data_IF_499165710437
#
_entry.id   IF_499165710437
#
_cell.length_a   1.000
_cell.length_b   1.000
_cell.length_c   1.000
_cell.angle_alpha   90.00
_cell.angle_beta   90.00
_cell.angle_gamma   90.00
#
_symmetry.space_group_name_H-M   'P 1'
#
loop_
_entity.id
_entity.type
_entity.pdbx_description
1 polymer ?
#
# COMPACT_ATOMS: atom_id res chain seq x y z
N UNK A 1 0.25 -30.73 14.00
CA UNK A 1 1.28 -30.62 12.81
C UNK A 1 0.79 -28.95 12.18
N UNK A 2 1.04 -27.89 12.68
CA UNK A 2 -0.14 -26.47 12.32
C UNK A 2 0.95 -27.42 10.36
N UNK A 3 -0.43 -27.18 9.28
CA UNK A 3 -0.21 -26.53 8.35
C UNK A 3 0.38 -25.75 7.91
N UNK A 4 1.53 -25.27 7.49
CA UNK A 4 1.83 -24.07 7.23
C UNK A 4 1.12 -23.40 5.59
N UNK A 5 0.04 -23.24 5.88
CA UNK A 5 -0.77 -22.19 4.93
C UNK A 5 0.21 -21.75 4.08
N UNK A 6 0.32 -21.62 2.78
CA UNK A 6 1.12 -20.49 1.75
C UNK A 6 -0.29 -19.99 2.00
N UNK A 7 0.43 -18.55 2.44
CA UNK A 7 -0.68 -17.11 1.76
C UNK A 7 -0.34 -17.25 0.71
N UNK A 8 -1.58 -17.33 0.15
CA UNK A 8 -1.72 -16.83 -1.25
C UNK A 8 -1.93 -15.57 -1.22
N UNK A 9 -0.61 -14.78 -2.12
CA UNK A 9 -1.03 -13.67 -2.94
C UNK A 9 -2.25 -13.06 -2.92
N UNK A 10 -2.71 -11.78 -2.35
CA UNK A 10 -4.27 -11.30 -1.85
C UNK A 10 -3.77 -9.95 -2.76
N UNK A 11 -4.53 -9.69 -4.08
CA UNK A 11 -4.61 -8.21 -5.02
C UNK A 11 -5.85 -7.97 -4.68
N UNK A 12 -5.51 -6.29 -4.20
CA UNK A 12 -6.61 -5.54 -3.74
C UNK A 12 -7.12 -4.40 -4.36
N UNK A 13 -7.43 -4.13 -4.90
CA UNK A 13 -7.72 -2.71 -5.49
C UNK A 13 -8.54 -1.67 -4.45
N UNK A 14 -8.01 -0.32 -4.75
CA UNK A 14 -8.29 0.56 -3.36
C UNK A 14 -8.45 1.57 -4.26
N UNK A 15 -9.71 1.99 -4.28
CA UNK A 15 -9.88 3.75 -4.60
C UNK A 15 -9.52 5.31 -3.78
N UNK A 16 -8.12 5.47 -4.01
CA UNK A 16 -7.56 6.50 -3.37
C UNK A 16 -8.29 7.83 -4.03
N UNK A 17 -8.94 8.57 -2.67
CA UNK A 17 -9.05 10.24 -3.18
C UNK A 17 -8.36 10.76 -2.82
N UNK A 18 -8.84 12.64 -3.08
CA UNK A 18 -8.34 14.04 -2.44
C UNK A 18 -8.31 13.93 -0.97
N UNK A 19 -8.81 12.71 -0.10
CA UNK A 19 -8.66 13.04 1.22
C UNK A 19 -7.95 11.23 1.53
N UNK A 20 -7.16 11.43 2.66
CA UNK A 20 -6.81 10.46 2.79
C UNK A 20 -7.76 9.00 2.99
N UNK A 21 -7.20 8.05 2.71
CA UNK A 21 -8.37 7.21 2.47
C UNK A 21 -7.02 5.81 3.30
N UNK A 22 -7.86 4.82 3.80
CA UNK A 22 -7.05 3.73 4.69
C UNK A 22 -7.16 2.68 3.12
N UNK A 23 -5.61 2.15 3.71
CA UNK A 23 -5.07 0.98 1.85
C UNK A 23 -5.10 -0.35 2.53
N UNK A 24 -4.51 -0.20 3.92
CA UNK A 24 -4.07 -1.41 4.32
C UNK A 24 -4.41 -1.47 5.58
N UNK A 25 -4.96 -2.39 6.12
CA UNK A 25 -4.99 -2.70 7.94
C UNK A 25 -3.66 -2.98 8.49
N UNK A 26 -3.69 -2.96 9.78
CA UNK A 26 -2.29 -3.20 10.60
C UNK A 26 -2.53 -4.36 10.62
N UNK A 27 -1.56 -5.35 10.39
CA UNK A 27 -1.58 -6.81 10.73
C UNK A 27 -0.32 -7.30 12.02
N UNK A 28 -0.69 -8.56 12.43
CA UNK A 28 0.36 -9.03 13.66
C UNK A 28 1.51 -9.43 13.10
N UNK A 29 2.74 -9.08 13.56
CA UNK A 29 3.94 -9.41 13.15
C UNK A 29 3.67 -11.23 12.53
N UNK A 30 3.02 -12.08 13.57
CA UNK A 30 2.89 -13.33 13.22
C UNK A 30 1.34 -13.69 12.06
N UNK A 31 1.35 -12.99 10.42
CA UNK A 31 0.61 -12.95 9.97
C UNK A 31 1.20 -13.47 8.90
N UNK A 32 2.89 -13.67 8.59
CA UNK A 32 3.03 -14.63 7.72
C UNK A 32 3.45 -13.97 6.68
N UNK A 33 2.88 -12.77 6.30
CA UNK A 33 3.23 -11.24 4.99
C UNK A 33 4.76 -11.39 5.36
N UNK A 34 5.64 -11.46 4.11
CA UNK A 34 6.63 -10.95 3.85
C UNK A 34 6.74 -10.19 2.96
N UNK A 35 5.95 -9.65 1.96
CA UNK A 35 5.91 -8.47 0.95
C UNK A 35 3.97 -7.76 1.17
N UNK A 36 4.73 -6.36 0.74
CA UNK A 36 3.53 -5.37 0.28
C UNK A 36 3.88 -4.58 -1.23
N UNK A 37 3.33 -5.24 -2.26
CA UNK A 37 3.59 -4.31 -3.41
C UNK A 37 2.67 -3.42 -3.77
N UNK A 38 2.79 -1.63 -3.92
CA UNK A 38 1.75 -0.66 -4.51
C UNK A 38 1.74 -0.52 -5.12
N UNK A 39 0.99 -0.30 -6.71
CA UNK A 39 0.95 -0.10 -7.72
C UNK A 39 -0.47 1.08 -8.18
N UNK A 40 0.76 2.22 -8.59
CA UNK A 40 -0.21 3.45 -8.83
C UNK A 40 -0.81 2.95 -10.25
N UNK A 41 -2.17 2.50 -10.50
CA UNK A 41 -2.07 2.43 -11.91
C UNK A 41 -2.87 3.68 -12.52
N UNK A 42 -3.21 4.96 -12.04
CA UNK A 42 -3.34 6.02 -12.60
C UNK A 42 -2.38 6.73 -13.21
N UNK A 43 -2.31 7.32 -14.63
CA UNK A 43 -1.59 7.88 -15.34
C UNK A 43 -1.45 9.66 -15.02
N UNK A 44 -2.41 9.97 -14.39
CA UNK A 44 -2.31 11.34 -14.31
C UNK A 44 -1.68 11.85 -12.83
N UNK A 45 -1.88 11.15 -11.63
CA UNK A 45 -1.42 11.71 -10.49
C UNK A 45 -0.82 10.54 -9.48
N UNK A 46 0.34 11.41 -8.96
CA UNK A 46 1.06 10.89 -7.86
C UNK A 46 0.18 10.07 -6.82
N UNK A 47 0.32 9.52 -5.86
CA UNK A 47 0.34 8.31 -4.93
C UNK A 47 0.98 8.91 -3.32
N UNK A 48 0.51 9.58 -2.76
CA UNK A 48 1.67 9.68 -0.94
C UNK A 48 0.61 8.93 -0.33
N UNK A 49 1.49 7.96 0.24
CA UNK A 49 1.60 6.72 1.53
C UNK A 49 1.89 7.18 3.27
N UNK A 50 0.61 7.04 3.52
CA UNK A 50 1.07 7.97 5.44
C UNK A 50 1.57 6.31 6.22
N UNK A 51 1.81 6.07 6.50
CA UNK A 51 2.69 4.86 7.41
C UNK A 51 2.11 5.61 8.84
N UNK A 52 1.21 4.53 9.50
CA UNK A 52 0.79 4.41 10.63
C UNK A 52 0.44 5.54 10.87
N UNK A 53 -0.12 6.73 10.29
CA UNK A 53 -1.18 7.92 10.00
C UNK A 53 -1.51 8.39 9.16
N UNK A 54 -2.55 9.22 9.13
CA UNK A 54 -2.84 9.71 7.94
C UNK A 54 -2.05 10.54 6.72
N UNK A 55 -2.27 10.12 5.54
CA UNK A 55 -1.78 10.98 4.69
C UNK A 55 -1.77 12.07 4.20
N UNK A 56 -0.74 12.50 3.29
CA UNK A 56 -0.89 14.09 3.24
C UNK A 56 -0.31 14.27 2.14
N UNK A 57 -0.68 15.14 1.19
CA UNK A 57 0.06 15.30 -0.23
C UNK A 57 1.31 16.06 -0.11
N UNK A 58 2.03 15.30 -1.12
CA UNK A 58 3.77 16.11 -0.90
C UNK A 58 4.44 15.56 0.44
N UNK A 59 4.02 14.89 1.16
CA UNK A 59 4.84 14.15 2.06
C UNK A 59 4.39 12.77 2.65
N UNK A 60 5.52 11.85 2.87
CA UNK A 60 6.04 10.32 3.30
C UNK A 60 6.45 9.73 1.82
N UNK A 61 5.94 8.64 1.53
CA UNK A 61 6.25 7.47 0.78
C UNK A 61 5.43 8.41 -0.69
N UNK A 62 6.32 8.40 -1.78
CA UNK A 62 5.53 8.63 -2.81
C UNK A 62 5.73 7.42 -4.00
N UNK A 63 4.63 7.24 -4.54
CA UNK A 63 4.35 6.38 -5.78
C UNK A 63 4.38 7.29 -6.86
N UNK A 64 4.80 7.31 -7.71
CA UNK A 64 4.39 8.30 -8.59
C UNK A 64 3.89 7.61 -9.50
N UNK A 65 2.83 8.43 -10.75
CA UNK A 65 2.08 8.02 -11.55
C UNK A 65 2.77 6.78 -12.61
N UNK A 66 1.74 5.95 -12.62
CA UNK A 66 1.97 4.66 -13.08
C UNK A 66 3.25 3.94 -12.76
N UNK A 67 3.62 4.20 -11.22
CA UNK A 67 4.88 3.68 -10.41
C UNK A 67 4.36 2.29 -9.52
N UNK A 68 5.22 2.02 -9.34
CA UNK A 68 5.50 0.78 -8.15
C UNK A 68 6.47 1.48 -6.74
N UNK A 69 5.82 0.57 -5.89
CA UNK A 69 6.40 0.88 -5.08
C UNK A 69 6.45 -0.84 -3.64
N UNK A 70 7.59 -1.25 -3.57
CA UNK A 70 7.69 -2.43 -2.71
C UNK A 70 8.08 -2.38 -1.76
N UNK A 71 7.54 -3.04 -0.18
CA UNK A 71 8.12 -3.27 0.55
C UNK A 71 8.36 -4.71 1.09
N UNK A 72 8.87 -5.19 1.63
CA UNK A 72 10.29 -6.33 1.70
C UNK A 72 10.74 -7.10 3.13
N UNK A 73 10.74 -8.18 3.62
CA UNK A 73 11.61 -8.60 4.43
C UNK A 73 13.48 -8.29 4.27
N UNK A 74 13.31 -8.99 2.72
CA UNK A 74 14.37 -8.93 2.37
C UNK A 74 15.28 -7.41 1.98
N UNK A 75 14.02 -6.06 1.84
CA UNK A 75 14.72 -5.10 1.75
C UNK A 75 14.90 -4.41 3.01
N UNK A 76 14.55 -4.70 4.35
CA UNK A 76 14.13 -4.73 5.40
C UNK A 76 13.69 -3.37 5.48
N UNK A 77 12.50 -3.13 4.65
CA UNK A 77 11.17 -1.98 4.78
C UNK A 77 9.85 -2.21 4.96
N UNK A 78 9.89 -3.58 5.27
CA UNK A 78 8.47 -4.06 5.44
C UNK A 78 7.79 -3.54 6.47
N UNK A 79 6.65 -2.46 6.29
CA UNK A 79 5.84 -2.47 7.29
C UNK A 79 4.87 -2.99 7.35
N UNK A 80 4.58 -3.52 8.25
CA UNK A 80 3.01 -4.34 8.74
C UNK A 80 1.74 -3.33 9.74
N UNK A 81 1.80 -2.34 10.05
CA UNK A 81 1.50 -1.29 10.42
C UNK A 81 -0.45 -0.49 9.29
N UNK A 82 -0.94 0.00 10.30
CA UNK A 82 -1.78 0.28 8.76
C UNK A 82 -1.36 2.05 7.84
N UNK A 83 -1.35 1.71 6.97
CA UNK A 83 -1.14 2.41 5.41
C UNK A 83 -2.35 3.29 5.28
N UNK A 84 -2.33 4.46 4.74
CA UNK A 84 -3.12 5.62 4.35
C UNK A 84 -2.83 5.94 3.28
N UNK A 85 -2.92 6.47 2.30
CA UNK A 85 -2.92 6.86 0.93
C UNK A 85 -3.80 8.19 0.59
N UNK A 86 -3.17 9.00 -0.44
CA UNK A 86 -4.21 10.10 -0.90
C UNK A 86 -3.37 10.65 -1.74
N UNK A 87 -3.92 11.55 -2.79
CA UNK A 87 -3.32 12.73 -4.13
C UNK A 87 -3.98 13.75 -4.16
N UNK A 88 -3.23 14.00 -5.29
CA UNK A 88 -3.82 15.98 -5.58
C UNK A 88 -4.50 15.80 -6.53
N UNK A 89 -4.78 15.12 -7.47
CA UNK A 89 -5.33 14.76 -8.97
C UNK A 89 -6.65 14.65 -8.96
N UNK A 90 -7.89 14.87 -9.62
CA UNK A 90 -9.26 14.59 -9.93
C UNK A 90 -9.70 13.63 -10.03
N UNK A 91 -10.76 13.29 -9.48
CA UNK A 91 -11.55 11.88 -9.49
C UNK A 91 -10.91 10.70 -8.43
N UNK A 92 -11.19 9.44 -8.28
CA UNK A 92 -10.20 8.59 -7.27
C UNK A 92 -9.50 7.96 -8.21
N UNK A 93 -8.11 7.98 -7.98
CA UNK A 93 -7.08 6.66 -8.71
C UNK A 93 -7.39 5.82 -7.85
N UNK A 94 -6.81 4.40 -8.84
CA UNK A 94 -6.23 3.00 -8.60
C UNK A 94 -4.97 2.65 -8.19
N UNK A 95 -5.18 2.29 -6.37
CA UNK A 95 -3.96 1.71 -6.25
C UNK A 95 -4.51 0.63 -6.20
N UNK A 96 -3.56 -0.67 -6.90
CA UNK A 96 -3.22 -2.12 -6.39
C UNK A 96 -2.73 -2.50 -5.28
N UNK A 97 -3.01 -2.70 -4.29
CA UNK A 97 -2.34 -3.82 -2.94
C UNK A 97 -2.07 -5.30 -3.35
N UNK A 98 -1.01 -5.94 -3.31
CA UNK A 98 -0.66 -7.02 -3.19
C UNK A 98 0.43 -6.99 -2.44
N UNK A 99 -0.18 -8.13 -1.44
CA UNK A 99 0.37 -8.67 -0.27
C UNK A 99 0.60 -10.24 -0.53
N UNK A 100 1.79 -10.98 0.26
CA UNK A 100 1.46 -12.25 0.78
C UNK A 100 3.43 -12.47 1.47
#
# INVERSE_FOLDING_TARGET
MAHTGYLTPSCIAKDVGATSTKVCDALPPSTGITYRLFQNISDDADIYLGLGKAAETNKGLVIRKSGDYEMTIAKGNLYLGEICAIHAGTGNKTLLVTQG
#
